data_IF_717906325564
#
_entry.id   IF_717906325564
#
_cell.length_a   1.000
_cell.length_b   1.000
_cell.length_c   1.000
_cell.angle_alpha   90.00
_cell.angle_beta   90.00
_cell.angle_gamma   90.00
#
_symmetry.space_group_name_H-M   'P 1'
#
loop_
_entity.id
_entity.type
_entity.pdbx_description
1 polymer ?
#
# COMPACT_ATOMS: atom_id res chain seq x y z
N UNK A 1 -0.61 -42.58 14.11
CA UNK A 1 -1.82 -42.02 12.70
C UNK A 1 -0.52 -40.95 12.22
N UNK A 2 0.09 -41.21 11.22
CA UNK A 2 1.09 -40.38 10.43
C UNK A 2 1.04 -39.53 10.54
N UNK A 3 2.54 -38.81 11.01
CA UNK A 3 2.91 -37.69 10.48
C UNK A 3 3.41 -37.01 9.66
N UNK A 4 3.52 -37.96 8.45
CA UNK A 4 4.46 -38.27 7.15
C UNK A 4 3.71 -37.31 5.91
N UNK A 5 2.36 -36.87 6.18
CA UNK A 5 1.49 -36.57 4.93
C UNK A 5 1.95 -34.73 4.75
N UNK A 6 2.47 -34.06 5.64
CA UNK A 6 1.98 -33.16 6.15
C UNK A 6 3.49 -32.14 5.38
N UNK A 7 4.58 -32.94 5.51
CA UNK A 7 5.69 -32.34 5.29
C UNK A 7 5.21 -31.65 3.41
N UNK A 8 4.73 -32.75 2.08
CA UNK A 8 4.78 -32.37 0.88
C UNK A 8 4.44 -31.43 0.48
N UNK A 9 3.56 -30.82 1.25
CA UNK A 9 2.17 -30.41 0.79
C UNK A 9 2.46 -28.59 1.13
N UNK A 10 3.39 -28.37 2.78
CA UNK A 10 4.00 -27.58 2.41
C UNK A 10 5.25 -27.16 2.02
N UNK A 11 5.94 -27.81 1.01
CA UNK A 11 7.36 -27.57 0.09
C UNK A 11 6.30 -26.96 -1.08
N UNK A 12 5.36 -27.40 -1.81
CA UNK A 12 4.70 -27.17 -2.87
C UNK A 12 4.01 -25.55 -2.62
N UNK A 13 3.77 -24.97 -1.40
CA UNK A 13 2.91 -24.15 -1.08
C UNK A 13 4.43 -23.02 -1.07
N UNK A 14 5.70 -23.23 0.06
CA UNK A 14 6.54 -22.61 -0.39
C UNK A 14 7.25 -21.89 -1.86
N UNK A 15 7.14 -22.93 -2.82
CA UNK A 15 7.51 -23.21 -4.03
C UNK A 15 6.79 -22.26 -5.20
N UNK A 16 5.62 -22.36 -5.05
CA UNK A 16 4.53 -21.83 -5.43
C UNK A 16 4.80 -20.23 -4.84
N UNK A 17 4.47 -19.73 -3.87
CA UNK A 17 4.83 -18.43 -3.11
C UNK A 17 6.16 -17.81 -4.14
N UNK A 18 7.13 -18.49 -4.00
CA UNK A 18 8.75 -18.13 -4.42
C UNK A 18 8.48 -17.81 -5.80
N UNK A 19 7.76 -18.68 -6.74
CA UNK A 19 7.81 -18.74 -8.01
C UNK A 19 7.00 -17.40 -8.77
N UNK A 20 5.86 -16.72 -7.82
CA UNK A 20 4.77 -15.82 -7.84
C UNK A 20 6.03 -14.83 -7.11
N UNK A 21 6.53 -14.79 -5.90
CA UNK A 21 7.51 -13.27 -5.75
C UNK A 21 8.42 -13.28 -6.61
N UNK A 22 9.32 -14.45 -7.44
CA UNK A 22 10.29 -14.08 -8.40
C UNK A 22 9.46 -13.21 -9.90
N UNK A 23 8.57 -13.62 -10.31
CA UNK A 23 7.80 -13.45 -11.43
C UNK A 23 7.37 -11.59 -11.07
N UNK A 24 6.47 -11.88 -10.13
CA UNK A 24 6.51 -10.59 -9.79
C UNK A 24 7.75 -9.42 -9.73
N UNK A 25 8.44 -9.75 -8.77
CA UNK A 25 9.80 -9.08 -8.55
C UNK A 25 10.79 -8.57 -9.91
N UNK A 26 10.48 -9.49 -10.94
CA UNK A 26 11.61 -9.14 -11.92
C UNK A 26 10.89 -8.89 -12.83
N UNK A 27 9.56 -8.80 -12.80
CA UNK A 27 8.78 -7.24 -13.78
C UNK A 27 8.74 -6.43 -13.30
N UNK A 28 8.49 -5.91 -11.81
CA UNK A 28 8.78 -5.07 -11.33
C UNK A 28 10.01 -3.76 -11.15
N UNK A 29 10.87 -5.10 -10.50
CA UNK A 29 12.34 -3.94 -11.11
C UNK A 29 12.73 -3.49 -12.00
N UNK A 30 11.85 -4.57 -13.43
CA UNK A 30 12.43 -4.17 -14.74
C UNK A 30 11.91 -2.94 -14.71
N UNK A 31 11.03 -2.54 -14.40
CA UNK A 31 10.16 -1.46 -14.30
C UNK A 31 10.87 -0.52 -13.97
N UNK A 32 11.31 -0.58 -12.73
CA UNK A 32 11.85 0.55 -12.00
C UNK A 32 13.30 0.99 -12.49
N UNK A 33 13.99 -0.04 -13.28
CA UNK A 33 15.07 0.13 -13.68
C UNK A 33 14.99 0.93 -14.77
N UNK A 34 14.14 0.93 -15.56
CA UNK A 34 13.65 1.40 -16.81
C UNK A 34 13.33 2.70 -17.03
N UNK A 35 12.26 3.09 -15.32
CA UNK A 35 11.54 4.25 -15.64
C UNK A 35 11.85 4.97 -14.14
N UNK A 36 12.35 4.70 -13.29
CA UNK A 36 12.56 5.75 -12.01
C UNK A 36 13.33 6.24 -11.92
N UNK A 37 13.55 7.70 -11.60
CA UNK A 37 14.30 8.80 -12.01
C UNK A 37 15.24 8.57 -10.74
N UNK A 38 16.60 8.92 -10.76
CA UNK A 38 17.45 8.76 -9.36
C UNK A 38 17.60 9.73 -8.58
N UNK A 39 17.04 10.79 -8.92
CA UNK A 39 16.99 12.43 -8.59
C UNK A 39 15.51 12.59 -7.71
N UNK A 40 15.55 13.20 -6.55
CA UNK A 40 14.78 13.17 -5.63
C UNK A 40 12.70 14.08 -6.47
N UNK A 41 12.35 13.18 -6.22
CA UNK A 41 11.09 14.03 -6.88
C UNK A 41 9.54 14.63 -5.74
N UNK A 42 9.25 15.73 -5.66
CA UNK A 42 8.00 15.98 -4.92
C UNK A 42 8.67 16.01 -3.47
N UNK A 43 7.92 15.35 -2.53
CA UNK A 43 7.81 14.91 -1.11
C UNK A 43 9.17 14.81 -0.90
N UNK A 44 10.32 14.06 -1.61
CA UNK A 44 11.76 13.41 -1.59
C UNK A 44 12.63 14.86 -0.89
N UNK A 45 11.71 16.18 -1.92
CA UNK A 45 12.63 17.05 -1.63
C UNK A 45 12.64 17.52 -0.63
N UNK A 46 11.33 17.82 0.34
CA UNK A 46 11.78 18.02 1.52
C UNK A 46 11.73 16.97 2.71
N UNK A 47 11.12 15.99 2.43
CA UNK A 47 11.49 15.07 3.33
C UNK A 47 12.90 14.29 3.75
N UNK A 48 13.41 14.11 2.32
CA UNK A 48 14.55 12.96 2.81
C UNK A 48 15.80 14.15 2.67
N UNK A 49 15.96 15.02 1.37
CA UNK A 49 17.07 16.05 1.28
C UNK A 49 17.13 17.26 2.15
N UNK A 50 15.89 17.70 2.36
CA UNK A 50 16.33 18.85 3.30
C UNK A 50 15.92 18.59 4.55
N UNK A 51 14.80 17.25 5.00
CA UNK A 51 14.63 17.01 6.83
C UNK A 51 15.79 15.65 7.23
N UNK A 52 16.46 14.98 6.26
CA UNK A 52 17.59 13.89 6.74
C UNK A 52 19.14 14.44 5.82
N UNK A 53 19.15 14.16 4.86
CA UNK A 53 20.21 14.33 4.23
C UNK A 53 21.24 15.58 4.76
N UNK A 54 20.54 16.38 4.11
CA UNK A 54 21.17 18.04 5.05
C UNK A 54 21.30 17.89 6.61
N UNK A 55 20.62 17.37 7.60
CA UNK A 55 20.97 17.62 9.24
C UNK A 55 21.58 16.39 9.49
N UNK A 56 21.95 15.17 8.85
CA UNK A 56 23.14 14.13 8.68
C UNK A 56 24.81 14.63 8.09
N UNK A 57 24.72 15.22 7.00
CA UNK A 57 25.68 15.73 6.78
C UNK A 57 26.30 16.73 7.83
N UNK A 58 25.61 17.73 8.52
CA UNK A 58 26.19 18.64 9.61
C UNK A 58 26.38 17.53 11.08
N UNK A 59 25.52 16.50 11.17
CA UNK A 59 25.76 15.97 12.37
C UNK A 59 24.88 16.73 13.44
N UNK A 60 23.24 16.99 12.90
CA UNK A 60 22.41 17.40 13.40
C UNK A 60 21.64 16.96 13.33
N UNK A 61 21.54 15.37 12.54
CA UNK A 61 20.33 14.73 12.25
C UNK A 61 19.35 14.74 14.20
N UNK A 62 17.99 14.99 13.85
CA UNK A 62 17.51 14.96 15.60
C UNK A 62 16.68 13.69 15.30
N UNK A 63 16.98 12.43 16.07
CA UNK A 63 15.89 11.04 15.68
C UNK A 63 14.81 11.23 15.66
N UNK A 64 14.36 11.96 16.66
CA UNK A 64 12.81 12.90 16.91
C UNK A 64 11.94 12.70 15.37
N UNK A 65 12.87 13.17 14.73
CA UNK A 65 12.77 13.36 13.22
C UNK A 65 11.55 11.84 12.39
N UNK A 66 11.91 11.09 12.91
CA UNK A 66 11.59 9.38 12.61
C UNK A 66 10.08 9.68 12.90
N UNK A 67 9.65 10.00 13.83
CA UNK A 67 8.33 9.75 14.62
C UNK A 67 7.80 11.52 14.58
N UNK A 68 8.36 12.39 13.94
CA UNK A 68 7.47 13.15 13.58
C UNK A 68 6.45 13.02 12.23
N UNK A 69 4.94 14.17 12.33
CA UNK A 69 4.75 13.67 11.25
C UNK A 69 5.05 14.54 10.42
N UNK A 70 4.70 13.46 9.11
CA UNK A 70 4.88 14.49 7.38
C UNK A 70 3.28 14.62 6.31
N UNK A 71 3.05 15.61 6.36
CA UNK A 71 1.76 16.08 5.83
C UNK A 71 0.58 15.35 6.78
N UNK A 72 0.31 15.07 7.90
CA UNK A 72 -0.51 14.50 8.84
C UNK A 72 -0.01 12.56 9.33
N UNK A 73 0.74 12.42 8.60
CA UNK A 73 1.29 10.49 8.65
C UNK A 73 2.44 10.75 9.18
N UNK A 74 2.20 9.97 10.22
CA UNK A 74 3.53 9.04 11.13
C UNK A 74 4.19 8.13 9.88
N UNK A 75 5.27 8.42 8.97
CA UNK A 75 5.84 7.71 8.27
C UNK A 75 7.33 7.24 8.45
N UNK A 76 6.95 6.46 9.85
CA UNK A 76 8.27 6.23 10.33
C UNK A 76 9.31 5.25 9.48
N UNK A 77 8.12 3.85 8.77
CA UNK A 77 9.03 3.08 7.74
C UNK A 77 9.44 3.68 6.78
N UNK A 78 8.56 5.04 5.64
CA UNK A 78 9.48 5.45 5.04
C UNK A 78 10.65 6.31 5.59
N UNK A 79 10.25 6.39 6.61
CA UNK A 79 12.04 7.59 7.06
C UNK A 79 13.10 6.52 7.46
N UNK A 80 12.65 5.35 8.16
CA UNK A 80 14.09 4.67 7.75
C UNK A 80 14.33 3.78 7.02
N UNK A 81 13.69 3.34 6.22
CA UNK A 81 14.07 2.99 4.80
C UNK A 81 15.04 4.09 4.16
N UNK A 82 14.34 5.66 3.70
CA UNK A 82 15.08 6.01 3.46
C UNK A 82 16.61 6.68 3.99
N UNK A 83 16.43 6.27 5.48
CA UNK A 83 17.87 7.01 6.23
C UNK A 83 18.76 5.60 6.16
N UNK A 84 18.35 4.54 5.96
CA UNK A 84 19.09 2.99 5.72
C UNK A 84 20.05 3.60 4.23
N UNK A 85 18.99 3.76 3.18
CA UNK A 85 19.87 3.63 1.70
C UNK A 85 20.67 5.02 1.99
N UNK A 86 20.45 6.43 2.38
CA UNK A 86 21.38 7.52 2.80
C UNK A 86 22.55 7.10 3.22
N UNK A 87 22.22 6.08 4.01
CA UNK A 87 23.56 5.89 5.30
C UNK A 87 24.57 5.06 4.12
N UNK A 88 24.02 4.27 3.18
CA UNK A 88 24.47 3.01 1.99
C UNK A 88 25.45 3.77 1.24
N UNK A 89 25.01 5.25 0.99
CA UNK A 89 25.14 5.73 -0.23
C UNK A 89 26.27 6.85 0.32
N UNK A 90 26.22 7.05 1.33
CA UNK A 90 27.53 7.96 1.42
C UNK A 90 26.65 9.30 2.02
N UNK A 91 25.46 9.16 2.29
CA UNK A 91 24.72 10.89 2.05
C UNK A 91 24.48 11.11 0.77
N UNK A 92 23.92 10.74 -0.19
CA UNK A 92 24.02 10.66 -1.37
C UNK A 92 22.72 10.46 -1.56
N UNK A 93 21.49 11.46 -2.32
CA UNK A 93 20.35 10.89 -2.75
C UNK A 93 20.63 9.85 -4.00
N UNK A 94 20.02 8.74 -3.87
CA UNK A 94 19.48 8.05 -5.12
C UNK A 94 18.49 7.03 -4.99
N UNK A 95 17.61 7.33 -5.65
CA UNK A 95 15.89 7.12 -5.64
C UNK A 95 15.87 5.45 -6.12
N UNK A 96 16.65 4.97 -7.22
CA UNK A 96 16.45 3.70 -7.86
C UNK A 96 16.74 2.38 -6.82
N UNK A 97 17.73 2.80 -5.81
CA UNK A 97 17.62 1.67 -5.03
C UNK A 97 16.60 1.57 -3.56
N UNK A 98 15.93 2.49 -3.16
CA UNK A 98 14.97 2.55 -2.07
C UNK A 98 13.41 2.04 -3.47
N UNK A 99 13.12 2.05 -4.72
CA UNK A 99 12.39 1.90 -5.36
C UNK A 99 12.52 -0.16 -5.47
N UNK A 100 14.22 -0.40 -5.95
CA UNK A 100 14.01 -1.82 -5.84
C UNK A 100 13.51 -2.50 -4.74
N UNK A 101 13.61 -2.16 -3.28
CA UNK A 101 13.95 -2.58 -2.06
C UNK A 101 12.17 -2.93 -1.71
N UNK A 102 11.63 -1.22 -2.32
CA UNK A 102 10.21 -1.26 -2.10
C UNK A 102 9.56 -2.50 -2.61
N UNK A 103 10.13 -2.44 -3.96
CA UNK A 103 9.09 -3.58 -5.05
C UNK A 103 9.45 -4.80 -4.72
N UNK A 104 10.65 -4.95 -3.75
CA UNK A 104 11.10 -7.01 -3.25
C UNK A 104 10.02 -6.97 -2.01
N UNK A 105 9.82 -5.77 -0.88
CA UNK A 105 8.82 -6.18 -0.08
C UNK A 105 7.34 -5.90 -1.02
N UNK A 106 6.92 -5.19 -1.87
CA UNK A 106 5.91 -5.43 -2.41
C UNK A 106 5.41 -6.86 -3.08
N UNK A 107 6.33 -7.24 -3.33
CA UNK A 107 6.10 -8.48 -4.40
C UNK A 107 6.09 -9.82 -3.19
N UNK A 108 6.67 -9.70 -2.23
CA UNK A 108 6.89 -10.77 -0.88
C UNK A 108 5.70 -11.05 -0.51
N UNK A 109 4.62 -9.36 -0.37
CA UNK A 109 3.54 -9.69 0.43
C UNK A 109 2.29 -9.92 -0.53
N UNK A 110 2.49 -9.30 -1.98
CA UNK A 110 1.52 -9.95 -2.34
C UNK A 110 1.35 -11.32 -3.03
N UNK A 111 2.72 -12.12 -3.15
CA UNK A 111 3.01 -13.28 -3.68
C UNK A 111 2.12 -13.76 -2.39
N UNK A 112 2.23 -13.94 -1.18
CA UNK A 112 1.87 -14.56 -0.04
C UNK A 112 0.34 -14.24 0.39
N UNK A 113 -0.41 -13.05 -0.16
CA UNK A 113 -1.41 -12.90 0.00
C UNK A 113 -2.31 -13.35 -1.06
N UNK A 114 -1.94 -13.58 -2.24
CA UNK A 114 -2.58 -13.81 -3.47
C UNK A 114 -2.56 -15.61 -3.28
N UNK A 115 -1.53 -16.02 -3.13
CA UNK A 115 -1.47 -17.39 -3.05
C UNK A 115 -2.38 -17.89 -2.20
N UNK A 116 -1.96 -17.21 -0.90
CA UNK A 116 -2.45 -17.59 0.55
C UNK A 116 -4.09 -18.21 0.27
N UNK A 117 -5.17 -16.51 -0.41
CA UNK A 117 -6.36 -16.42 -0.73
C UNK A 117 -6.52 -17.76 -1.87
N UNK A 118 -6.01 -17.48 -2.92
CA UNK A 118 -6.23 -18.61 -3.95
C UNK A 118 -6.43 -20.21 -3.68
N UNK A 119 -5.32 -20.64 -2.59
CA UNK A 119 -5.51 -22.08 -2.57
C UNK A 119 -6.67 -22.60 -1.18
N UNK A 120 -7.79 -21.31 -1.11
CA UNK A 120 -8.61 -21.71 -0.15
C UNK A 120 -9.86 -21.11 -1.22
N UNK A 121 -10.06 -21.12 -2.05
CA UNK A 121 -11.01 -20.40 -3.07
C UNK A 121 -11.63 -22.05 -3.72
N UNK A 122 -10.83 -22.76 -3.21
CA UNK A 122 -11.53 -24.26 -4.37
C UNK A 122 -11.08 -24.17 -6.28
N UNK A 123 -12.68 -24.43 -6.66
CA UNK A 123 -12.02 -24.78 -8.49
C UNK A 123 -11.82 -22.89 -8.58
N UNK A 124 -12.38 -22.34 -7.91
CA UNK A 124 -11.99 -20.85 -8.85
C UNK A 124 -10.45 -20.32 -8.42
N UNK A 125 -9.38 -21.00 -7.87
CA UNK A 125 -8.35 -20.49 -7.70
C UNK A 125 -7.64 -19.65 -8.50
N UNK A 126 -7.71 -20.66 -9.41
CA UNK A 126 -6.96 -19.88 -11.01
C UNK A 126 -7.23 -18.98 -11.46
N UNK A 127 -8.55 -18.77 -11.83
CA UNK A 127 -8.82 -17.64 -12.01
C UNK A 127 -8.77 -15.99 -11.15
N UNK A 128 -8.81 -16.45 -9.71
CA UNK A 128 -8.63 -15.67 -8.89
C UNK A 128 -7.15 -15.13 -9.04
N UNK A 129 -5.87 -16.20 -8.79
CA UNK A 129 -4.45 -16.01 -9.16
C UNK A 129 -4.23 -15.11 -10.58
N UNK A 130 -5.30 -15.46 -11.43
CA UNK A 130 -4.77 -14.50 -13.19
C UNK A 130 -5.42 -13.24 -12.64
N UNK A 131 -6.70 -13.24 -12.26
CA UNK A 131 -6.76 -11.46 -11.73
C UNK A 131 -5.82 -10.95 -11.09
N UNK A 132 -5.60 -11.45 -10.12
CA UNK A 132 -4.74 -10.76 -8.85
C UNK A 132 -3.26 -10.48 -9.49
N UNK A 133 -2.85 -11.78 -10.50
CA UNK A 133 -1.46 -11.68 -10.98
C UNK A 133 -1.50 -10.41 -12.01
N UNK A 134 -2.39 -10.25 -12.53
CA UNK A 134 -2.46 -9.02 -13.74
C UNK A 134 -2.89 -7.67 -13.10
N UNK A 135 -3.51 -7.57 -12.15
CA UNK A 135 -3.44 -6.33 -11.32
C UNK A 135 -1.57 -5.89 -10.14
N UNK A 136 -1.55 -7.05 -9.80
CA UNK A 136 -0.07 -6.72 -9.44
C UNK A 136 1.07 -6.66 -9.78
N UNK A 137 0.71 -6.77 -11.39
CA UNK A 137 2.06 -7.16 -12.26
C UNK A 137 2.36 -6.08 -12.96
N UNK A 138 1.02 -5.52 -13.71
CA UNK A 138 0.69 -4.15 -14.42
C UNK A 138 0.29 -2.88 -13.62
N UNK A 139 1.45 -1.84 -14.29
CA UNK A 139 1.41 -0.74 -13.94
C UNK A 139 0.49 0.24 -13.17
N UNK A 140 -0.62 -0.28 -12.80
CA UNK A 140 -1.46 0.49 -12.58
C UNK A 140 -1.20 1.70 -11.21
N UNK A 141 -0.40 1.28 -10.36
CA UNK A 141 0.49 2.11 -9.23
C UNK A 141 1.68 2.75 -9.74
N UNK A 142 1.90 3.46 -10.80
CA UNK A 142 3.13 3.80 -12.04
C UNK A 142 4.07 4.73 -10.81
N UNK A 143 2.99 6.07 -10.17
CA UNK A 143 4.03 6.81 -9.19
C UNK A 143 4.75 5.55 -7.80
N UNK A 144 3.99 5.03 -7.13
CA UNK A 144 4.49 3.91 -6.60
C UNK A 144 5.67 3.14 -6.94
N UNK A 145 5.61 2.69 -8.43
CA UNK A 145 6.90 2.28 -8.95
C UNK A 145 8.27 2.73 -8.96
N UNK A 146 8.21 4.38 -9.39
CA UNK A 146 8.92 5.51 -9.68
C UNK A 146 9.69 6.09 -8.56
N UNK A 147 9.06 6.22 -7.31
CA UNK A 147 9.20 7.16 -6.61
C UNK A 147 9.73 6.22 -4.91
N UNK A 148 10.54 6.88 -4.75
CA UNK A 148 11.13 6.00 -3.46
C UNK A 148 9.94 5.82 -2.12
N UNK A 149 9.44 7.29 -2.27
CA UNK A 149 8.69 7.79 -1.25
C UNK A 149 7.04 7.28 -1.35
N UNK A 150 6.96 6.91 -2.32
CA UNK A 150 5.46 6.07 -2.53
C UNK A 150 5.17 4.86 -1.84
N UNK A 151 6.23 4.51 -1.08
CA UNK A 151 6.30 3.15 -0.51
C UNK A 151 5.20 3.08 0.78
N UNK A 152 4.86 4.13 1.35
CA UNK A 152 4.05 4.00 2.99
C UNK A 152 2.73 3.02 2.54
N UNK A 153 2.19 3.22 1.01
CA UNK A 153 0.95 2.56 0.93
C UNK A 153 0.91 0.90 0.64
N UNK A 154 2.12 0.68 0.17
CA UNK A 154 2.87 -1.32 -0.36
C UNK A 154 2.74 -1.40 1.25
N UNK A 155 3.47 -0.77 2.00
CA UNK A 155 4.02 -0.83 3.68
C UNK A 155 2.85 -1.04 4.98
N UNK A 156 1.60 -0.01 4.41
CA UNK A 156 0.83 0.13 5.12
C UNK A 156 -0.58 -1.42 4.64
N UNK A 157 -0.26 -1.27 3.59
CA UNK A 157 -1.37 -3.09 3.41
C UNK A 157 -0.60 -3.86 3.82
N UNK A 158 0.72 -4.24 3.68
CA UNK A 158 1.46 -5.59 4.45
C UNK A 158 1.39 -5.75 5.67
N UNK A 159 1.24 -4.69 6.67
CA UNK A 159 1.47 -5.09 7.57
C UNK A 159 -0.08 -4.77 8.27
N UNK A 160 -0.85 -3.96 8.08
CA UNK A 160 -2.29 -3.87 7.91
C UNK A 160 -2.97 -5.61 7.75
N UNK A 161 -2.63 -5.96 6.41
CA UNK A 161 -3.06 -7.53 6.33
C UNK A 161 -2.75 -8.13 7.06
N UNK A 162 -1.29 -8.38 7.05
CA UNK A 162 -0.37 -9.07 8.12
C UNK A 162 -0.78 -9.43 9.45
N UNK A 163 -1.53 -8.37 9.89
CA UNK A 163 -2.08 -8.07 11.38
C UNK A 163 -3.31 -8.78 11.50
N UNK A 164 -4.18 -8.46 10.47
CA UNK A 164 -5.81 -8.85 9.97
C UNK A 164 -5.39 -10.68 9.86
N UNK A 165 -4.62 -10.77 9.48
CA UNK A 165 -4.44 -12.26 9.07
C UNK A 165 -3.67 -12.99 10.30
N UNK A 166 -2.49 -12.47 11.16
CA UNK A 166 -2.13 -13.05 12.43
C UNK A 166 -3.54 -13.09 13.27
N UNK A 167 -4.32 -11.99 13.69
CA UNK A 167 -5.61 -12.37 14.77
C UNK A 167 -6.60 -13.20 14.23
N UNK A 168 -6.83 -13.62 12.58
CA UNK A 168 -7.17 -14.79 12.38
C UNK A 168 -7.05 -16.05 12.75
N UNK A 169 -5.41 -16.09 12.70
CA UNK A 169 -4.60 -17.19 12.99
C UNK A 169 -4.79 -17.29 14.61
N UNK A 170 -4.84 -16.83 15.40
CA UNK A 170 -4.29 -16.20 16.46
C UNK A 170 -4.33 -17.36 17.30
N UNK A 171 -3.31 -17.95 18.20
CA UNK A 171 -3.25 -18.44 19.29
C UNK A 171 -2.94 -17.85 20.84
N UNK A 172 -3.39 -18.41 21.36
CA UNK A 172 -3.22 -17.82 22.95
C UNK A 172 -1.77 -17.72 24.19
N UNK A 173 -0.88 -17.87 23.02
CA UNK A 173 0.25 -17.82 23.29
C UNK A 173 1.08 -16.58 23.43
N UNK A 174 1.92 -16.51 24.60
CA UNK A 174 2.43 -15.03 24.39
C UNK A 174 3.02 -15.05 23.30
N UNK A 175 4.01 -16.06 22.45
CA UNK A 175 4.54 -15.53 20.97
C UNK A 175 3.57 -14.75 20.13
N UNK A 176 2.63 -15.76 19.63
CA UNK A 176 1.26 -14.61 18.55
C UNK A 176 0.75 -13.55 19.30
N UNK A 177 0.91 -13.43 20.57
CA UNK A 177 0.03 -12.08 21.46
C UNK A 177 1.02 -11.01 20.71
N UNK A 178 2.37 -11.21 21.51
CA UNK A 178 3.28 -10.61 20.92
C UNK A 178 3.89 -9.79 19.66
N UNK A 179 3.86 -10.69 18.81
CA UNK A 179 3.61 -10.84 16.91
C UNK A 179 2.94 -9.83 16.45
N UNK A 180 1.35 -9.96 17.14
CA UNK A 180 0.08 -9.25 16.55
C UNK A 180 0.29 -7.71 17.58
N UNK A 181 0.56 -7.43 18.65
CA UNK A 181 1.24 -6.32 18.83
C UNK A 181 2.53 -5.26 18.19
N UNK A 182 3.57 -5.94 18.15
CA UNK A 182 4.25 -5.63 16.81
C UNK A 182 3.70 -5.46 15.71
N UNK A 183 2.88 -5.81 14.77
CA UNK A 183 2.55 -5.56 13.61
C UNK A 183 1.45 -4.63 13.81
N UNK A 184 0.69 -4.46 15.00
CA UNK A 184 -0.33 -3.68 15.47
C UNK A 184 0.46 -2.32 15.51
N UNK A 185 1.65 -1.93 15.87
CA UNK A 185 2.61 -0.58 16.44
C UNK A 185 2.92 -0.12 14.89
N UNK A 186 3.12 -1.59 13.77
CA UNK A 186 3.86 -1.48 12.65
C UNK A 186 2.89 -0.43 11.62
N UNK A 187 1.91 -1.00 11.80
CA UNK A 187 0.59 -0.56 10.70
C UNK A 187 0.17 0.67 11.27
N UNK A 188 0.28 0.88 12.17
CA UNK A 188 -0.47 2.69 12.96
C UNK A 188 0.97 3.70 12.76
N UNK A 189 1.76 3.19 12.65
CA UNK A 189 3.07 4.29 12.35
C UNK A 189 3.35 4.07 10.76
N UNK A 190 2.78 3.11 9.99
CA UNK A 190 2.87 3.11 8.96
C UNK A 190 2.66 4.57 7.34
N UNK A 191 1.40 4.85 8.12
CA UNK A 191 0.02 5.68 7.54
C UNK A 191 -1.05 6.37 8.34
N UNK A 192 -1.21 7.95 8.34
CA UNK A 192 -2.31 8.10 8.80
C UNK A 192 -3.78 7.20 8.87
N UNK A 193 -4.01 6.63 8.19
CA UNK A 193 -4.79 5.32 7.86
C UNK A 193 -4.37 4.01 8.60
N UNK A 194 -3.18 3.84 8.79
CA UNK A 194 -2.47 2.62 9.68
C UNK A 194 -2.97 2.49 10.74
N UNK A 195 -4.21 3.27 11.23
CA UNK A 195 -4.87 3.12 12.74
C UNK A 195 -6.38 1.97 12.84
N UNK A 196 -6.46 2.01 11.28
CA UNK A 196 -7.50 1.66 11.02
C UNK A 196 -7.32 -0.34 11.26
N UNK A 197 -6.42 -0.72 11.28
CA UNK A 197 -5.89 -2.43 11.07
C UNK A 197 -5.90 -2.29 12.41
N UNK A 198 -5.11 -1.91 13.06
CA UNK A 198 -5.03 -2.60 14.88
C UNK A 198 -6.73 -2.14 15.14
N UNK A 199 -7.69 -1.25 15.13
CA UNK A 199 -8.73 -1.38 15.72
C UNK A 199 -9.66 -2.62 15.27
N UNK A 200 -9.56 -3.23 13.74
CA UNK A 200 -10.24 -4.21 13.12
C UNK A 200 -9.70 -5.37 13.79
N UNK A 201 -8.01 -5.34 14.24
CA UNK A 201 -7.59 -6.20 14.59
C UNK A 201 -7.92 -6.62 16.12
N UNK A 202 -8.07 -5.94 16.89
CA UNK A 202 -8.76 -5.48 18.38
C UNK A 202 -9.93 -6.07 18.62
N UNK A 203 -10.83 -5.56 17.06
CA UNK A 203 -12.35 -6.17 17.58
C UNK A 203 -12.46 -7.71 17.44
N UNK A 204 -11.56 -8.21 16.13
CA UNK A 204 -11.07 -9.48 15.57
C UNK A 204 -11.01 -10.43 16.88
N UNK A 205 -10.31 -10.37 17.84
CA UNK A 205 -9.40 -10.92 18.96
C UNK A 205 -10.68 -10.84 20.59
N UNK A 206 -11.26 -10.35 20.17
CA UNK A 206 -12.59 -10.02 21.11
C UNK A 206 -13.80 -10.68 20.69
N UNK A 207 -14.27 -10.46 19.24
CA UNK A 207 -15.20 -11.52 18.85
C UNK A 207 -14.75 -12.95 18.90
N UNK A 208 -13.30 -13.34 18.75
CA UNK A 208 -12.92 -14.39 18.71
C UNK A 208 -13.00 -15.18 20.52
N UNK A 209 -12.80 -14.23 20.71
CA UNK A 209 -12.81 -13.95 22.36
C UNK A 209 -13.99 -14.71 22.69
N UNK A 210 -15.49 -13.98 22.13
CA UNK A 210 -16.57 -14.00 22.47
C UNK A 210 -16.95 -15.30 22.29
N UNK A 211 -16.53 -16.28 21.00
CA UNK A 211 -17.20 -17.54 20.55
C UNK A 211 -16.22 -18.02 21.53
N UNK A 212 -15.19 -18.23 22.43
CA UNK A 212 -14.85 -19.02 23.12
C UNK A 212 -13.05 -20.00 22.57
N UNK A 213 -12.73 -19.41 21.26
CA UNK A 213 -11.70 -19.64 20.51
C UNK A 213 -10.91 -19.03 21.48
N UNK A 214 -10.80 -18.22 22.02
CA UNK A 214 -8.87 -17.27 22.74
C UNK A 214 -9.41 -16.87 24.31
N UNK A 215 -8.12 -17.94 24.84
CA UNK A 215 -8.83 -17.35 26.47
C UNK A 215 -8.51 -15.59 27.01
N UNK A 216 -9.80 -15.42 27.78
CA UNK A 216 -9.40 -13.99 28.37
C UNK A 216 -8.38 -12.82 28.72
N UNK A 217 -7.72 -13.34 29.27
CA UNK A 217 -6.64 -11.95 29.37
C UNK A 217 -5.65 -11.63 28.90
N UNK A 218 -5.27 -12.67 27.53
CA UNK A 218 -3.74 -12.46 26.97
C UNK A 218 -4.58 -11.67 25.76
N UNK A 219 -6.07 -11.95 25.08
CA UNK A 219 -6.67 -10.99 23.99
C UNK A 219 -6.84 -9.88 24.26
N UNK A 220 -7.68 -9.53 25.63
CA UNK A 220 -8.29 -8.89 26.24
C UNK A 220 -7.07 -7.65 26.19
N UNK A 221 -5.80 -8.13 26.70
CA UNK A 221 -4.67 -6.91 26.68
C UNK A 221 -3.84 -6.93 25.82
N UNK A 222 -4.07 -7.58 24.70
CA UNK A 222 -3.54 -7.79 23.28
C UNK A 222 -4.48 -7.18 22.34
N UNK A 223 -5.29 -6.74 22.74
CA UNK A 223 -6.87 -5.69 22.14
C UNK A 223 -6.73 -4.46 22.39
N UNK A 224 -6.78 -4.25 23.89
CA UNK A 224 -6.15 -2.97 24.89
C UNK A 224 -4.78 -2.63 24.20
N UNK A 225 -3.75 -3.16 24.16
CA UNK A 225 -2.92 -2.47 23.12
C UNK A 225 -2.70 -1.99 22.03
N UNK A 226 -3.74 -2.72 20.90
CA UNK A 226 -3.87 -2.44 19.33
C UNK A 226 -4.68 -1.29 19.40
N UNK A 227 -6.07 -0.74 20.28
CA UNK A 227 -6.31 0.35 20.37
C UNK A 227 -5.40 1.84 21.23
N UNK A 228 -4.55 1.04 22.01
CA UNK A 228 -3.73 2.31 22.00
C UNK A 228 -2.56 2.41 21.43
N UNK A 229 -2.29 1.42 20.27
CA UNK A 229 -0.99 1.89 18.84
C UNK A 229 -2.04 2.47 17.97
N UNK A 230 -3.43 2.32 17.75
CA UNK A 230 -4.17 3.47 16.86
C UNK A 230 -4.61 4.63 17.59
N UNK A 231 -4.53 4.99 18.65
CA UNK A 231 -4.46 6.16 19.58
C UNK A 231 -3.36 6.77 19.25
N UNK A 232 -2.34 6.36 19.13
CA UNK A 232 -0.64 7.09 19.04
C UNK A 232 -0.12 7.18 17.73
N UNK A 233 -1.07 6.48 16.70
CA UNK A 233 -0.91 7.18 15.33
C UNK A 233 -1.55 7.60 15.13
N UNK A 234 -2.68 8.05 15.89
CA UNK A 234 -3.66 9.49 15.35
C UNK A 234 -3.14 10.38 16.08
N UNK A 235 -2.71 10.32 17.48
CA UNK A 235 -2.30 11.75 17.97
C UNK A 235 -1.03 12.26 16.80
N UNK A 236 0.12 11.31 16.56
CA UNK A 236 1.14 11.49 15.42
C UNK A 236 0.58 12.32 14.31
N UNK A 237 -0.13 11.45 13.63
CA UNK A 237 -0.40 12.48 12.39
C UNK A 237 -2.00 13.50 12.73
N UNK A 238 -1.87 13.72 13.16
CA UNK A 238 -3.05 14.91 14.11
C UNK A 238 -1.74 16.36 14.32
N UNK A 239 -0.75 15.99 14.47
CA UNK A 239 -0.11 17.32 15.21
C UNK A 239 0.25 17.97 13.86
N UNK A 240 0.34 17.43 12.58
CA UNK A 240 0.42 18.54 11.75
C UNK A 240 -0.39 18.66 10.80
N UNK A 241 -1.99 18.93 10.87
CA UNK A 241 -2.87 18.94 9.94
C UNK A 241 -2.90 20.34 8.94
N UNK A 242 -2.69 19.93 7.79
CA UNK A 242 -2.14 20.68 6.81
C UNK A 242 -3.42 21.33 6.47
N UNK A 243 -4.06 22.60 7.19
CA UNK A 243 -5.11 23.91 7.52
C UNK A 243 -5.37 23.55 5.70
N UNK A 244 -6.31 23.77 5.07
CA UNK A 244 -6.58 24.27 4.19
C UNK A 244 -7.63 23.27 2.53
N UNK A 245 -7.88 22.77 3.27
CA UNK A 245 -8.51 21.33 2.66
C UNK A 245 -10.10 20.93 2.47
N UNK A 246 -10.49 22.55 2.86
CA UNK A 246 -11.89 22.24 2.97
C UNK A 246 -12.35 22.50 1.50
N UNK A 247 -12.78 20.72 0.95
CA UNK A 247 -13.31 20.47 -0.45
C UNK A 247 -14.45 20.36 -0.24
N UNK A 248 -15.49 21.47 -0.71
CA UNK A 248 -17.01 21.20 -0.15
C UNK A 248 -17.72 19.90 -0.67
N UNK A 249 -18.33 19.00 -0.34
CA UNK A 249 -19.30 17.63 -0.53
C UNK A 249 -19.73 18.16 -1.85
N UNK A 250 -20.05 17.32 -2.85
CA UNK A 250 -20.52 17.22 -4.29
C UNK A 250 -21.61 15.90 -4.04
N UNK A 251 -22.73 16.16 -4.93
CA UNK A 251 -23.08 15.09 -5.39
C UNK A 251 -22.12 14.20 -6.20
N UNK A 252 -21.42 14.03 -6.74
CA UNK A 252 -20.37 13.13 -6.94
C UNK A 252 -19.40 12.48 -5.96
N UNK A 253 -19.21 13.23 -4.84
CA UNK A 253 -19.08 12.02 -3.56
C UNK A 253 -19.79 10.82 -3.47
N UNK A 254 -21.16 11.39 -2.85
CA UNK A 254 -22.45 10.47 -2.49
C UNK A 254 -22.56 9.60 -3.45
N UNK A 255 -22.18 9.79 -5.00
CA UNK A 255 -22.01 9.00 -5.71
C UNK A 255 -21.07 7.78 -6.03
N UNK A 256 -19.91 8.51 -5.53
CA UNK A 256 -18.87 7.42 -5.28
C UNK A 256 -18.57 6.31 -4.36
N UNK A 257 -19.75 6.97 -2.78
CA UNK A 257 -19.99 6.14 -2.04
C UNK A 257 -21.00 5.24 -2.10
N UNK A 258 -22.18 5.52 -2.83
CA UNK A 258 -23.29 4.63 -3.14
C UNK A 258 -22.42 3.52 -4.13
N UNK A 259 -21.58 4.05 -4.91
CA UNK A 259 -20.69 2.96 -5.63
C UNK A 259 -20.22 1.90 -5.11
N UNK A 260 -19.32 2.59 -4.40
CA UNK A 260 -18.38 1.92 -3.43
C UNK A 260 -19.54 0.53 -2.35
N UNK A 261 -20.72 1.04 -2.18
CA UNK A 261 -21.20 0.06 -0.85
C UNK A 261 -22.15 -0.58 -2.11
N UNK A 262 -22.63 -0.64 -3.01
CA UNK A 262 -22.73 -1.93 -4.28
C UNK A 262 -21.74 -2.91 -4.69
N UNK A 263 -20.51 -2.00 -4.95
CA UNK A 263 -19.39 -2.77 -4.95
C UNK A 263 -19.02 -3.86 -3.79
N UNK A 264 -19.24 -3.42 -2.86
CA UNK A 264 -19.13 -4.06 -1.48
C UNK A 264 -20.47 -5.02 -1.08
N UNK A 265 -21.30 -4.72 -2.23
CA UNK A 265 -21.97 -6.11 -1.69
C UNK A 265 -22.06 -7.48 -1.54
N UNK A 266 -21.01 -7.99 -2.29
CA UNK A 266 -20.91 -9.61 -2.07
C UNK A 266 -20.30 -9.89 -0.62
N UNK A 267 -19.56 -9.14 -0.05
CA UNK A 267 -18.75 -8.82 1.29
C UNK A 267 -19.91 -8.68 2.66
N UNK A 268 -20.84 -7.51 2.29
CA UNK A 268 -22.06 -7.56 3.19
C UNK A 268 -23.31 -9.21 3.37
N UNK A 269 -23.44 -9.32 1.73
CA UNK A 269 -23.75 -11.07 2.13
C UNK A 269 -23.05 -12.05 2.62
N UNK A 270 -21.99 -11.87 2.16
CA UNK A 270 -20.67 -12.86 3.30
C UNK A 270 -20.94 -12.58 4.45
N UNK A 271 -20.85 -11.55 4.95
CA UNK A 271 -21.50 -10.98 6.26
C UNK A 271 -21.98 -11.42 6.88
N UNK A 272 -23.49 -11.32 6.54
CA UNK A 272 -24.15 -11.83 6.80
C UNK A 272 -24.75 -13.35 7.23
N UNK A 273 -24.19 -13.81 6.03
CA UNK A 273 -24.33 -15.93 6.40
C UNK A 273 -23.15 -15.66 7.63
N UNK A 274 -22.18 -15.55 7.54
CA UNK A 274 -21.40 -15.61 8.84
C UNK A 274 -22.08 -15.44 9.89
N UNK A 275 -22.76 -14.43 10.60
CA UNK A 275 -23.55 -13.75 11.60
C UNK A 275 -24.38 -14.61 11.71
N UNK A 276 -25.05 -15.42 10.72
CA UNK A 276 -26.33 -16.26 10.84
C UNK A 276 -25.57 -18.22 11.01
N UNK A 277 -24.53 -18.21 11.34
CA UNK A 277 -23.60 -19.15 12.23
C UNK A 277 -23.07 -19.92 11.07
N UNK A 278 -22.74 -19.98 9.88
CA UNK A 278 -21.63 -20.65 9.20
C UNK A 278 -20.53 -19.56 9.55
N UNK A 279 -19.68 -20.35 10.30
CA UNK A 279 -18.24 -19.24 10.64
C UNK A 279 -17.19 -19.90 10.54
N UNK A 280 -16.42 -19.34 9.79
CA UNK A 280 -14.85 -20.03 9.61
C UNK A 280 -14.14 -18.71 10.03
N UNK A 281 -12.79 -19.30 10.23
CA UNK A 281 -11.75 -18.34 10.54
C UNK A 281 -11.16 -17.65 9.59
N UNK A 282 -10.96 -18.36 8.18
CA UNK A 282 -10.92 -18.06 7.02
C UNK A 282 -11.69 -16.63 6.58
N UNK A 283 -13.40 -17.04 6.88
CA UNK A 283 -14.64 -15.59 6.34
C UNK A 283 -13.96 -14.86 7.17
N UNK A 284 -13.89 -14.93 8.47
CA UNK A 284 -13.57 -13.80 9.19
C UNK A 284 -12.38 -12.86 9.00
N UNK A 285 -11.42 -13.41 8.32
CA UNK A 285 -9.96 -12.97 7.76
C UNK A 285 -10.78 -12.06 6.68
N UNK A 286 -11.59 -12.71 5.84
CA UNK A 286 -11.85 -11.74 3.73
C UNK A 286 -12.35 -10.92 4.46
N UNK A 287 -13.69 -10.81 5.75
CA UNK A 287 -14.65 -9.93 5.73
C UNK A 287 -13.63 -8.69 6.54
N UNK A 288 -13.07 -8.90 7.72
CA UNK A 288 -11.88 -8.09 8.18
C UNK A 288 -11.05 -7.13 6.80
N UNK A 289 -10.62 -7.95 5.81
CA UNK A 289 -9.54 -7.03 5.04
C UNK A 289 -10.55 -6.37 4.14
N UNK A 290 -11.68 -7.24 4.15
CA UNK A 290 -12.96 -6.02 2.84
C UNK A 290 -13.39 -5.13 3.60
N UNK A 291 -13.23 -5.32 5.16
CA UNK A 291 -14.02 -4.05 5.91
C UNK A 291 -12.37 -3.01 6.19
N UNK A 292 -11.34 -3.42 5.96
CA UNK A 292 -10.27 -2.83 5.91
C UNK A 292 -10.53 -2.04 4.70
N UNK A 293 -10.42 -2.92 3.77
CA UNK A 293 -10.42 -1.95 1.87
C UNK A 293 -11.29 -0.92 1.95
N UNK A 294 -13.15 -1.13 2.50
CA UNK A 294 -13.96 -0.23 2.30
C UNK A 294 -13.57 0.58 3.03
N UNK A 295 -12.38 0.72 4.73
CA UNK A 295 -13.18 1.90 5.19
C UNK A 295 -11.43 2.84 4.37
N UNK A 296 -10.25 2.46 3.86
CA UNK A 296 -9.57 2.88 3.30
C UNK A 296 -10.33 3.67 2.11
N UNK A 297 -10.80 3.28 1.50
CA UNK A 297 -11.52 3.94 -0.22
C UNK A 297 -12.76 4.88 0.59
N UNK A 298 -13.16 4.41 1.10
CA UNK A 298 -14.07 5.71 1.64
C UNK A 298 -13.48 6.58 2.70
N UNK A 299 -12.44 6.51 3.23
CA UNK A 299 -11.33 7.62 3.55
C UNK A 299 -10.64 8.55 2.47
N UNK A 300 -10.50 7.79 1.60
CA UNK A 300 -9.92 8.67 0.04
C UNK A 300 -10.96 9.25 -0.64
N UNK A 301 -12.33 8.72 -0.41
CA UNK A 301 -12.79 9.83 -1.39
C UNK A 301 -13.22 10.34 -0.53
N UNK A 302 -13.42 11.14 0.98
CA UNK A 302 -13.99 11.85 2.18
C UNK A 302 -12.66 12.76 1.96
N UNK A 303 -11.32 12.56 2.30
CA UNK A 303 -10.90 13.37 2.90
C UNK A 303 -9.54 14.14 1.43
N UNK A 304 -10.20 13.39 -0.02
CA UNK A 304 -9.36 14.07 -0.72
C UNK A 304 -9.93 14.10 -1.91
N UNK A 305 -11.38 14.70 -2.21
CA UNK A 305 -12.01 14.87 -3.13
C UNK A 305 -11.62 15.70 -4.20
N UNK A 306 -10.81 16.04 -4.73
CA UNK A 306 -10.14 16.78 -5.47
C UNK A 306 -9.35 15.96 -6.38
N UNK A 307 -8.87 14.71 -5.47
CA UNK A 307 -7.61 14.08 -6.56
C UNK A 307 -8.12 12.69 -6.46
N UNK A 308 -9.14 12.54 -5.57
CA UNK A 308 -9.69 11.09 -5.44
C UNK A 308 -10.73 10.52 -6.54
N UNK A 309 -10.84 9.82 -7.82
CA UNK A 309 -11.82 9.26 -8.19
C UNK A 309 -12.29 8.24 -8.25
N UNK A 310 -13.50 7.20 -7.57
CA UNK A 310 -13.38 5.62 -7.81
C UNK A 310 -13.35 5.29 -8.99
N UNK A 311 -13.57 5.90 -9.89
CA UNK A 311 -13.50 5.40 -11.21
C UNK A 311 -12.39 5.31 -12.14
N UNK A 312 -11.33 6.57 -11.82
CA UNK A 312 -10.21 7.04 -12.11
C UNK A 312 -9.24 7.10 -11.07
N UNK A 313 -8.89 6.20 -10.34
CA UNK A 313 -8.24 6.46 -9.03
C UNK A 313 -6.90 6.73 -9.06
N UNK A 314 -6.21 7.65 -8.50
CA UNK A 314 -4.92 8.48 -8.68
C UNK A 314 -3.83 7.14 -8.23
N UNK A 315 -2.95 7.07 -8.95
CA UNK A 315 -2.37 6.08 -9.16
C UNK A 315 -1.44 5.16 -8.40
N UNK A 316 -1.20 5.98 -6.91
CA UNK A 316 -0.41 5.80 -5.60
C UNK A 316 -1.22 4.90 -4.44
N UNK A 317 -2.82 5.17 -5.12
CA UNK A 317 -3.61 4.48 -4.53
C UNK A 317 -3.98 2.86 -4.33
N UNK A 318 -3.52 2.76 -5.62
CA UNK A 318 -3.56 1.22 -6.24
C UNK A 318 -2.95 0.05 -5.73
N UNK A 319 -2.06 0.50 -4.56
CA UNK A 319 -1.62 -0.35 -3.69
C UNK A 319 -2.70 -0.81 -2.54
N UNK A 320 -3.62 0.10 -2.45
CA UNK A 320 -4.74 -0.35 -1.23
C UNK A 320 -5.80 -1.40 -1.83
N UNK A 321 -6.66 -0.09 -3.12
CA UNK A 321 -7.89 -0.85 -3.86
C UNK A 321 -8.08 -1.84 -4.14
N UNK A 322 -6.59 -2.90 -4.61
CA UNK A 322 -6.56 -4.43 -5.05
C UNK A 322 -7.32 -4.77 -4.16
N UNK A 323 -6.71 -4.59 -3.13
CA UNK A 323 -6.67 -5.62 -1.85
C UNK A 323 -8.18 -6.07 -0.87
N UNK A 324 -9.01 -4.76 -0.92
CA UNK A 324 -10.16 -4.97 -0.87
C UNK A 324 -11.35 -5.16 -1.79
N UNK A 325 -10.77 -4.96 -2.93
CA UNK A 325 -11.82 -5.76 -4.25
C UNK A 325 -10.73 -7.32 -4.13
N UNK A 326 -9.82 -7.78 -4.11
CA UNK A 326 -9.48 -8.76 -3.77
C UNK A 326 -10.30 -9.51 -2.83
N UNK A 327 -10.67 -9.31 -1.45
CA UNK A 327 -11.65 -9.85 -0.54
C UNK A 327 -13.22 -9.66 -1.15
N UNK A 328 -13.57 -8.70 -1.89
CA UNK A 328 -14.53 -8.99 -2.43
C UNK A 328 -15.19 -10.35 -3.20
N UNK A 329 -14.23 -10.13 -4.03
CA UNK A 329 -13.54 -11.00 -4.99
C UNK A 329 -13.98 -12.49 -3.91
N UNK A 330 -13.01 -12.72 -3.16
CA UNK A 330 -12.99 -13.96 -2.61
C UNK A 330 -14.48 -14.18 -1.58
N UNK A 331 -15.06 -13.10 -1.26
CA UNK A 331 -16.41 -13.28 -0.43
C UNK A 331 -17.34 -13.56 -1.52
N UNK A 332 -16.80 -13.28 -2.93
CA UNK A 332 -18.07 -13.57 -3.75
C UNK A 332 -17.79 -15.09 -4.06
N UNK A 333 -16.58 -15.60 -4.04
CA UNK A 333 -16.10 -17.24 -4.45
C UNK A 333 -16.48 -18.05 -3.37
N UNK A 334 -16.44 -17.78 -2.20
CA UNK A 334 -17.03 -18.45 -1.03
C UNK A 334 -18.70 -18.29 -0.84
N UNK A 335 -19.34 -17.19 -1.13
CA UNK A 335 -20.71 -17.35 -0.60
C UNK A 335 -21.26 -18.49 -2.04
N UNK A 336 -20.42 -18.32 -3.56
CA UNK A 336 -20.87 -19.47 -4.42
C UNK A 336 -20.48 -20.77 -4.02
N UNK A 337 -19.34 -21.01 -3.09
CA UNK A 337 -19.00 -22.65 -2.92
C UNK A 337 -19.76 -23.13 -1.87
N UNK A 338 -20.56 -22.22 -1.21
CA UNK A 338 -21.51 -23.39 0.19
C UNK A 338 -22.62 -24.31 -0.60
N UNK A 339 -22.50 -25.08 -0.14
CA UNK A 339 -23.52 -26.43 -0.24
C UNK A 339 -24.97 -25.81 0.37
N UNK A 340 -25.28 -24.68 0.89
CA UNK A 340 -26.67 -24.54 1.85
C UNK A 340 -27.10 -23.20 0.86
N UNK A 341 -26.94 -23.33 -0.54
CA UNK A 341 -27.58 -22.72 -1.04
C UNK A 341 -28.08 -21.13 -0.47
N UNK A 342 -27.50 -20.11 -1.57
CA UNK A 342 -27.61 -18.56 -1.19
C UNK A 342 -29.11 -18.14 -0.72
N UNK A 343 -28.98 -16.93 -0.24
CA UNK A 343 -30.45 -16.31 0.14
C UNK A 343 -30.71 -15.92 -0.89
N UNK A 344 -30.17 -15.70 -1.87
CA UNK A 344 -30.74 -15.32 -3.85
C UNK A 344 -30.27 -15.81 -4.86
N UNK A 345 -30.46 -17.73 -4.20
CA UNK A 345 -30.05 -18.64 -5.33
C UNK A 345 -29.25 -17.97 -6.69
N UNK A 346 -27.98 -17.91 -6.36
CA UNK A 346 -27.02 -17.19 -7.18
C UNK A 346 -26.16 -18.77 -7.92
N UNK A 347 -26.14 -19.15 -8.75
CA UNK A 347 -25.40 -20.26 -9.77
C UNK A 347 -24.09 -20.06 -8.93
N UNK A 348 -23.31 -21.48 -8.92
CA UNK A 348 -21.35 -21.62 -8.67
C UNK A 348 -21.32 -21.06 -9.65
N UNK A 349 -21.41 -20.51 -11.30
CA UNK A 349 -21.05 -19.61 -12.58
C UNK A 349 -20.84 -18.24 -11.74
N UNK A 350 -21.29 -18.02 -11.02
CA UNK A 350 -21.80 -16.38 -10.73
C UNK A 350 -19.93 -16.11 -10.58
N UNK A 351 -19.49 -16.44 -9.12
CA UNK A 351 -18.25 -15.81 -9.26
C UNK A 351 -17.16 -16.07 -10.19
N UNK A 352 -17.02 -17.27 -10.91
CA UNK A 352 -16.40 -17.46 -12.08
C UNK A 352 -16.25 -16.52 -13.08
N UNK A 353 -18.13 -16.33 -13.63
CA UNK A 353 -18.50 -14.95 -14.27
C UNK A 353 -17.48 -13.91 -14.08
N UNK A 354 -17.77 -13.65 -12.78
CA UNK A 354 -17.57 -11.92 -12.28
C UNK A 354 -16.24 -11.91 -11.89
N UNK A 355 -15.01 -13.32 -11.83
CA UNK A 355 -13.93 -13.01 -11.90
C UNK A 355 -13.19 -13.02 -13.71
N UNK A 356 -13.75 -13.84 -14.75
CA UNK A 356 -13.32 -13.58 -16.08
C UNK A 356 -13.84 -11.70 -16.27
N UNK A 357 -14.73 -11.25 -16.07
CA UNK A 357 -15.29 -9.52 -16.41
C UNK A 357 -14.15 -8.91 -15.68
N UNK A 358 -13.73 -9.06 -14.34
CA UNK A 358 -12.77 -8.22 -13.68
C UNK A 358 -11.32 -8.82 -14.69
N UNK A 359 -10.93 -9.55 -14.99
CA UNK A 359 -9.81 -10.41 -16.29
C UNK A 359 -10.04 -8.96 -17.05
N UNK A 360 -11.02 -9.49 -17.78
CA UNK A 360 -11.49 -8.27 -18.94
C UNK A 360 -11.42 -7.13 -18.52
N UNK A 361 -12.12 -6.40 -17.54
CA UNK A 361 -11.99 -5.07 -17.12
C UNK A 361 -10.29 -4.99 -17.13
N UNK A 362 -9.37 -5.12 -16.17
CA UNK A 362 -8.12 -4.66 -15.97
C UNK A 362 -7.21 -5.07 -17.41
N UNK A 363 -7.45 -6.24 -18.21
CA UNK A 363 -7.08 -5.93 -19.62
C UNK A 363 -7.64 -4.98 -20.79
N UNK A 364 -9.16 -4.28 -20.56
CA UNK A 364 -9.18 -3.27 -21.07
C UNK A 364 -8.18 -1.92 -20.86
N UNK A 365 -8.63 -1.84 -19.05
CA UNK A 365 -7.59 -0.79 -18.89
C UNK A 365 -5.98 -0.63 -18.46
N UNK A 366 -5.81 -1.88 -18.97
CA UNK A 366 -4.22 -2.03 -18.98
C UNK A 366 -3.18 -1.20 -19.72
N UNK A 367 -3.86 -1.06 -21.10
CA UNK A 367 -2.74 0.42 -22.48
C UNK A 367 -3.01 1.44 -21.02
N UNK A 368 -3.78 1.90 -21.13
CA UNK A 368 -3.95 2.89 -19.98
C UNK A 368 -3.00 3.09 -19.15
N UNK A 369 -2.83 2.08 -18.45
CA UNK A 369 -1.56 2.18 -17.58
C UNK A 369 -0.50 2.59 -17.84
N UNK A 370 -0.42 1.55 -18.89
CA UNK A 370 1.38 1.39 -20.02
C UNK A 370 1.93 2.96 -20.02
N UNK A 371 0.75 3.32 -20.65
CA UNK A 371 0.55 4.76 -21.61
C UNK A 371 1.15 5.75 -20.18
N UNK A 372 0.70 6.07 -18.99
CA UNK A 372 0.95 6.55 -18.04
C UNK A 372 2.19 6.12 -17.52
N UNK A 373 2.56 4.96 -17.56
CA UNK A 373 4.29 4.74 -16.91
C UNK A 373 5.13 5.12 -17.52
N UNK A 374 4.40 5.66 -19.41
CA UNK A 374 5.32 5.96 -20.39
C UNK A 374 5.80 7.65 -19.80
N UNK A 375 4.47 7.84 -20.01
CA UNK A 375 4.64 9.48 -19.92
C UNK A 375 4.90 9.88 -18.71
N UNK A 376 5.13 9.30 -17.41
CA UNK A 376 5.93 9.45 -16.71
C UNK A 376 7.29 9.60 -16.35
N UNK A 377 7.64 8.92 -17.38
CA UNK A 377 9.02 8.28 -17.29
C UNK A 377 9.53 9.49 -18.48
N UNK A 378 8.52 10.35 -19.23
CA UNK A 378 9.10 11.15 -19.94
C UNK A 378 9.01 12.71 -19.59
N UNK A 379 8.35 12.67 -18.24
CA UNK A 379 8.20 13.52 -17.56
C UNK A 379 9.39 13.78 -16.38
N UNK A 380 10.12 12.76 -16.22
CA UNK A 380 11.26 12.58 -15.58
C UNK A 380 12.68 12.65 -16.01
N UNK A 381 12.49 12.91 -17.45
CA UNK A 381 13.45 13.15 -18.77
C UNK A 381 13.31 14.78 -18.39
N UNK A 382 12.45 15.42 -18.70
CA UNK A 382 12.26 16.42 -19.01
C UNK A 382 13.02 17.22 -17.80
N UNK A 383 11.80 16.75 -16.30
CA UNK A 383 12.63 17.59 -15.11
C UNK A 383 14.16 17.29 -15.00
N UNK A 384 14.76 16.18 -15.11
CA UNK A 384 16.31 15.69 -15.22
C UNK A 384 16.81 17.01 -15.92
N UNK A 385 16.06 17.46 -17.37
CA UNK A 385 17.06 18.20 -18.41
C UNK A 385 16.88 19.75 -17.67
N UNK A 386 16.13 19.93 -17.74
CA UNK A 386 15.82 21.52 -16.51
C UNK A 386 16.68 21.68 -15.58
N UNK A 387 16.63 20.62 -14.67
CA UNK A 387 17.39 20.67 -13.65
C UNK A 387 19.36 20.93 -13.61
N UNK A 388 19.19 19.95 -14.85
CA UNK A 388 21.34 20.12 -15.62
C UNK A 388 21.15 21.35 -16.33
N UNK A 389 20.21 21.93 -16.92
CA UNK A 389 20.57 23.08 -17.47
C UNK A 389 20.58 24.45 -16.98
N UNK A 390 19.70 24.26 -15.52
CA UNK A 390 19.91 25.30 -14.59
C UNK A 390 20.46 24.96 -14.10
N UNK A 391 21.72 24.08 -13.67
CA UNK A 391 22.60 23.92 -13.11
C UNK A 391 24.10 24.17 -13.50
N UNK A 392 23.85 24.20 -14.91
CA UNK A 392 25.21 24.74 -15.63
C UNK A 392 24.95 26.06 -15.93
N UNK A 393 24.36 26.69 -16.21
CA UNK A 393 24.17 27.80 -16.56
C UNK A 393 23.99 29.15 -15.53
N UNK A 394 22.94 28.52 -14.39
CA UNK A 394 22.94 29.64 -13.38
C UNK A 394 21.76 30.05 -14.10
N UNK A 395 21.03 30.21 -14.96
CA UNK A 395 19.95 31.27 -15.44
C UNK A 395 18.64 31.52 -14.95
N UNK A 396 17.90 31.90 -14.21
CA UNK A 396 16.59 31.73 -13.89
C UNK A 396 15.98 31.36 -14.95
N UNK A 397 15.96 32.05 -15.93
CA UNK A 397 14.81 31.82 -17.01
C UNK A 397 14.86 30.55 -17.40
N UNK A 398 15.53 29.32 -17.10
CA UNK A 398 15.39 28.02 -17.48
C UNK A 398 13.83 27.63 -16.33
N UNK A 399 14.14 27.52 -15.04
CA UNK A 399 12.94 27.22 -14.07
C UNK A 399 11.77 28.01 -14.64
N UNK A 400 11.80 30.25 -15.28
CA UNK A 400 10.92 30.38 -14.97
C UNK A 400 10.01 30.05 -16.45
N UNK A 401 10.63 29.65 -17.59
CA UNK A 401 9.79 29.16 -19.00
C UNK A 401 9.62 27.67 -18.87
N UNK A 402 10.06 26.98 -18.11
CA UNK A 402 9.60 25.66 -18.10
C UNK A 402 8.24 25.15 -17.78
N UNK A 403 7.99 24.62 -18.43
CA UNK A 403 6.38 23.98 -18.04
C UNK A 403 6.16 23.05 -16.76
N UNK A 404 5.12 23.90 -15.73
CA UNK A 404 5.41 22.67 -14.51
C UNK A 404 5.32 21.64 -14.32
N UNK A 405 4.71 21.11 -15.35
CA UNK A 405 5.16 19.49 -15.44
C UNK A 405 6.95 19.05 -15.99
N UNK A 406 7.58 20.22 -16.13
CA UNK A 406 8.96 19.72 -15.92
C UNK A 406 9.81 19.89 -14.81
N UNK A 407 8.95 20.70 -13.91
CA UNK A 407 9.66 20.70 -12.61
C UNK A 407 9.62 19.66 -11.95
N UNK A 408 10.74 19.66 -11.23
CA UNK A 408 10.74 18.43 -9.96
C UNK A 408 10.36 18.70 -9.12
N UNK A 409 9.63 19.78 -8.40
CA UNK A 409 9.28 20.63 -7.51
C UNK A 409 8.23 21.43 -7.74
N UNK A 410 7.21 21.57 -6.97
CA UNK A 410 5.98 22.16 -7.56
C UNK A 410 5.76 23.81 -7.13
N UNK A 411 6.89 24.57 -6.75
CA UNK A 411 7.27 25.49 -6.82
C UNK A 411 8.33 26.03 -7.58
N UNK A 412 8.32 26.94 -8.18
CA UNK A 412 9.73 27.52 -9.20
C UNK A 412 11.37 28.15 -8.25
N UNK A 413 10.70 28.59 -7.61
CA UNK A 413 11.46 29.50 -6.54
C UNK A 413 12.09 28.55 -5.40
N UNK A 414 10.82 27.70 -5.03
CA UNK A 414 11.76 26.13 -3.89
C UNK A 414 12.95 25.50 -4.34
N UNK A 415 12.02 25.06 -5.56
CA UNK A 415 13.20 24.36 -6.52
C UNK A 415 14.26 25.10 -6.90
N UNK A 416 14.40 26.52 -7.15
CA UNK A 416 15.69 27.32 -7.15
C UNK A 416 16.94 27.38 -6.01
N UNK A 417 15.72 27.60 -5.28
CA UNK A 417 16.56 27.62 -4.03
C UNK A 417 17.54 26.35 -3.25
N UNK A 418 16.53 25.18 -3.67
CA UNK A 418 17.02 24.07 -3.09
C UNK A 418 18.45 23.84 -4.20
N UNK A 419 17.87 23.64 -5.54
CA UNK A 419 19.68 23.73 -6.51
C UNK A 419 20.74 24.59 -6.41
N UNK A 420 20.11 25.62 -6.01
CA UNK A 420 21.21 26.64 -5.38
C UNK A 420 21.66 26.77 -4.05
N UNK A 421 21.73 25.65 -3.07
CA UNK A 421 22.31 25.48 -2.26
C UNK A 421 23.32 24.46 -2.13
N UNK A 422 24.44 24.28 -1.94
CA UNK A 422 25.82 23.86 -2.04
C UNK A 422 25.56 22.25 -1.75
N UNK A 423 24.91 21.86 -0.33
CA UNK A 423 24.28 20.94 0.23
C UNK A 423 23.90 19.87 -0.32
N UNK A 424 22.41 20.86 -0.76
CA UNK A 424 21.65 19.95 -1.82
C UNK A 424 22.29 19.18 -3.11
N UNK A 425 22.93 20.27 -3.42
CA UNK A 425 23.58 19.91 -4.96
C UNK A 425 25.07 19.21 -4.70
N UNK A 426 26.02 18.67 -3.31
CA UNK A 426 25.79 17.56 -3.07
C UNK A 426 26.03 15.80 -2.65
N UNK A 427 24.48 16.61 -2.65
CA UNK A 427 23.80 15.38 -2.14
C UNK A 427 22.77 14.68 -3.37
N UNK A 428 22.85 15.33 -4.26
CA UNK A 428 21.83 15.12 -5.40
C UNK A 428 22.60 14.71 -6.81
N UNK A 429 23.79 15.15 -6.58
CA UNK A 429 25.25 15.49 -7.57
C UNK A 429 25.16 13.99 -8.47
N UNK A 430 25.56 12.79 -7.74
CA UNK A 430 25.42 11.88 -8.32
C UNK A 430 24.23 11.13 -9.20
N UNK A 431 23.07 11.72 -8.26
CA UNK A 431 21.69 11.19 -9.13
C UNK A 431 20.92 11.65 -10.73
N UNK A 432 21.94 12.81 -10.23
CA UNK A 432 21.70 13.60 -11.89
C UNK A 432 22.84 13.55 -12.87
N UNK A 433 23.92 13.04 -12.72
CA UNK A 433 24.89 12.29 -13.77
C UNK A 433 24.15 11.10 -14.15
N UNK A 434 23.17 10.16 -13.40
CA UNK A 434 23.45 8.55 -13.37
C UNK A 434 22.05 8.64 -14.90
N UNK A 435 21.29 9.94 -14.90
CA UNK A 435 20.02 9.69 -15.66
C UNK A 435 20.36 10.13 -17.59
N UNK A 436 22.10 10.14 -17.79
CA UNK A 436 22.03 9.89 -19.27
C UNK A 436 22.08 8.45 -19.63
#
# INVERSE_FOLDING_TARGET
>A
MSATAAAPRRLATWQAIGALFALIAIIRIGMVLAFAPAFPFIDEWEAVVVGMAKPLRHGQFDPAYLLASYNGHPLLWTKLISLFFLRLDGLQFDNVPVCVFNQIVYALGSATLAWSAAVRLGPERGWFLFVAMLVIVLPFDWENITMGWGNPYAILSFFSVGLIVACGCARATVASMIGIGILGAAAALSMGSGLVAPLIGAAMLLWRMRLGELSGMRAAGTSAFLVACAWIGFVIGHTTRVTGQDAAWSSVHLAELALLLVCWLPAWLHLRRYLGGERSRLDLVILCVAAWGFVQIAAMILERPRYFRLWLPISRYMDIIPIGMFAVLASLCRLTASRQGLPLGLPRATARRALILAAIGVMLVSPLAIYWQLRWAELHRDQAQVMRAYLKTRDPRILADAPDSSLAYPSRERLKTLLDDPDTQAIIGKALRRTD
#
